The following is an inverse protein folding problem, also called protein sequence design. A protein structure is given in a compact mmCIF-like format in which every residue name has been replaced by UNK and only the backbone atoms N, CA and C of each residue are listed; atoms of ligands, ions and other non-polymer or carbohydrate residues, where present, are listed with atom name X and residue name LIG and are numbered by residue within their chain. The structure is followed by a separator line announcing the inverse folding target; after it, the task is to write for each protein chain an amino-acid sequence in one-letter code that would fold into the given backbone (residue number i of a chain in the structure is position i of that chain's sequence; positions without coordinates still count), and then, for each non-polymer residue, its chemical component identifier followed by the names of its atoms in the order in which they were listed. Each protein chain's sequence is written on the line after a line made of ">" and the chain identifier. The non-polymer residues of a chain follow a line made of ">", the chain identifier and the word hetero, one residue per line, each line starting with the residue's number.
data_IF_013877915791
#
_entry.id   IF_013877915791
#
_cell.length_a   1.000
_cell.length_b   1.000
_cell.length_c   1.000
_cell.angle_alpha   90.00
_cell.angle_beta   90.00
_cell.angle_gamma   90.00
#
_symmetry.space_group_name_H-M   'P 1'
#
loop_
_entity.id
_entity.type
_entity.pdbx_description
1 polymer ?
#
# COMPACT_ATOMS: atom_id res chain seq x y z
N UNK A 1 -13.22 -1.93 -1.19
CA UNK A 1 -12.42 -2.24 0.12
C UNK A 1 -11.35 -2.59 0.63
N UNK A 2 -10.63 -2.56 1.42
CA UNK A 2 -9.23 -3.94 1.36
C UNK A 2 -9.18 -3.80 3.29
N UNK A 3 -8.76 -5.13 3.28
CA UNK A 3 -7.90 -5.31 5.02
C UNK A 3 -6.80 -5.23 4.66
N UNK A 4 -6.25 -5.00 5.72
CA UNK A 4 -4.84 -4.70 6.04
C UNK A 4 -3.64 -5.49 4.98
N UNK A 5 -3.96 -6.65 5.23
CA UNK A 5 -3.35 -8.00 4.24
C UNK A 5 -3.47 -7.33 2.75
N UNK A 6 -4.38 -7.01 2.32
CA UNK A 6 -4.53 -6.30 1.00
C UNK A 6 -4.04 -4.97 0.38
N UNK A 7 -3.86 -4.31 1.47
CA UNK A 7 -3.39 -2.73 1.32
C UNK A 7 -2.05 -2.95 1.07
N UNK A 8 -1.44 -4.00 2.13
CA UNK A 8 -0.11 -4.55 2.14
C UNK A 8 0.24 -4.83 0.88
N UNK A 9 -0.68 -5.86 0.29
CA UNK A 9 0.12 -6.39 -1.09
C UNK A 9 -0.05 -5.57 -2.32
N UNK A 10 -0.46 -4.65 -2.19
CA UNK A 10 -1.25 -3.36 -3.28
C UNK A 10 0.17 -2.27 -3.11
N UNK A 11 0.65 -2.05 -1.98
CA UNK A 11 2.41 -1.28 -1.57
C UNK A 11 3.22 -2.27 -1.91
N UNK A 12 3.69 -3.59 -1.87
CA UNK A 12 4.47 -4.19 -2.71
C UNK A 12 4.11 -4.27 -4.13
N UNK A 13 3.19 -3.93 -5.01
CA UNK A 13 2.82 -3.69 -6.30
C UNK A 13 3.50 -2.74 -6.87
N UNK A 14 3.91 -2.01 -6.14
CA UNK A 14 4.44 -0.35 -6.50
C UNK A 14 5.80 -0.33 -7.15
N UNK A 15 6.34 -0.19 -8.17
CA UNK A 15 7.21 0.16 -8.72
C UNK A 15 8.26 0.45 -8.00
N UNK A 16 8.34 1.59 -7.38
CA UNK A 16 9.14 1.92 -6.27
C UNK A 16 9.65 1.12 -5.36
N UNK A 17 8.72 0.18 -4.29
CA UNK A 17 8.87 -1.08 -3.41
C UNK A 17 9.99 -1.64 -4.18
N UNK A 18 9.17 -2.00 -5.55
CA UNK A 18 10.22 -3.07 -6.49
C UNK A 18 11.34 -2.98 -6.65
N UNK A 19 11.94 -1.97 -6.92
CA UNK A 19 13.00 -1.16 -7.61
C UNK A 19 13.78 -1.09 -6.17
N UNK A 20 13.32 -0.30 -4.70
CA UNK A 20 14.01 -0.69 -3.56
C UNK A 20 14.26 -1.87 -2.77
N UNK A 21 13.39 -3.16 -3.33
CA UNK A 21 14.19 -4.27 -2.55
C UNK A 21 14.93 -4.83 -3.79
N UNK A 22 14.98 -4.64 -5.07
CA UNK A 22 16.02 -5.28 -5.99
C UNK A 22 17.26 -4.56 -5.61
N UNK A 23 17.21 -3.12 -5.08
CA UNK A 23 18.71 -2.81 -4.47
C UNK A 23 18.77 -3.06 -3.05
N UNK A 24 18.23 -4.50 -2.47
CA UNK A 24 18.26 -4.59 -1.34
C UNK A 24 17.96 -3.86 -0.17
N UNK A 25 17.05 -3.21 -0.46
CA UNK A 25 15.91 -2.19 0.58
C UNK A 25 15.00 -2.59 1.12
N UNK A 26 14.93 -2.99 2.27
CA UNK A 26 13.01 -3.69 2.77
C UNK A 26 12.62 -2.60 3.21
N UNK A 27 11.58 -1.96 2.29
CA UNK A 27 10.87 -0.82 3.30
C UNK A 27 9.61 -1.08 4.17
N UNK A 28 8.68 -2.62 3.86
CA UNK A 28 8.48 -2.77 4.65
C UNK A 28 8.87 -3.99 5.42
N UNK A 29 10.38 -3.59 6.37
CA UNK A 29 10.00 -4.21 7.18
C UNK A 29 9.33 -4.44 8.45
N UNK A 30 9.55 -5.59 9.46
CA UNK A 30 8.83 -5.78 10.48
C UNK A 30 8.42 -4.57 11.40
N UNK A 31 9.19 -3.79 11.50
CA UNK A 31 8.89 -2.40 12.46
C UNK A 31 7.92 -1.29 12.05
N UNK A 32 8.17 -1.17 10.76
CA UNK A 32 7.17 -0.49 9.48
C UNK A 32 5.82 -1.32 9.38
N UNK A 33 6.33 -2.39 9.12
CA UNK A 33 4.58 -3.33 9.39
C UNK A 33 4.16 -3.01 10.62
N UNK A 34 4.47 -3.09 11.68
CA UNK A 34 3.85 -2.84 12.87
C UNK A 34 3.14 -1.62 13.33
N UNK A 35 3.94 -0.78 12.44
CA UNK A 35 3.76 0.92 12.76
C UNK A 35 2.23 1.05 12.13
N UNK A 36 2.49 0.51 11.27
CA UNK A 36 1.54 0.53 9.92
C UNK A 36 0.28 -0.20 10.40
N UNK A 37 -0.25 -1.26 11.06
CA UNK A 37 -0.95 -2.54 11.78
C UNK A 37 -1.48 -1.63 12.57
N UNK A 38 -0.80 -0.62 13.85
CA UNK A 38 -1.22 0.07 14.52
C UNK A 38 -2.50 1.02 13.85
N UNK A 39 -1.87 1.87 12.94
CA UNK A 39 -2.53 2.49 12.68
C UNK A 39 -3.65 2.57 11.63
N UNK A 40 -3.58 1.16 10.83
CA UNK A 40 -4.68 0.62 10.00
C UNK A 40 -6.03 0.57 11.43
N UNK A 41 -5.72 0.60 12.67
CA UNK A 41 -6.77 -0.14 13.38
C UNK A 41 -6.60 -1.21 14.84
N UNK A 42 -6.50 -1.07 15.78
CA UNK A 42 -5.87 -1.53 17.32
C UNK A 42 -6.58 -3.30 17.26
N UNK A 43 -7.50 -3.75 16.02
CA UNK A 43 -7.89 -5.15 15.68
C UNK A 43 -6.42 -5.39 14.68
N UNK A 44 -6.11 -4.62 13.58
CA UNK A 44 -5.77 -5.10 12.18
C UNK A 44 -6.94 -5.65 11.44
N UNK A 45 -7.99 -5.79 11.88
CA UNK A 45 -9.00 -6.82 10.81
C UNK A 45 -10.09 -5.94 10.09
N UNK A 46 -10.05 -5.01 10.85
CA UNK A 46 -10.98 -3.99 9.78
C UNK A 46 -10.55 -3.64 8.70
N UNK A 47 -11.88 -3.79 8.16
CA UNK A 47 -12.16 -3.40 6.43
C UNK A 47 -11.69 -2.04 6.10
N UNK A 48 -11.26 -1.19 5.27
CA UNK A 48 -11.28 -0.05 5.02
C UNK A 48 -11.59 0.54 3.52
N UNK A 49 -11.99 1.76 3.20
CA UNK A 49 -12.24 2.32 2.03
C UNK A 49 -10.90 2.39 1.95
N UNK A 50 -10.49 2.78 0.88
CA UNK A 50 -8.96 3.03 0.11
C UNK A 50 -9.34 3.89 -1.09
N UNK A 51 -9.42 5.18 -1.36
CA UNK A 51 -9.89 6.05 -2.54
C UNK A 51 -8.66 6.98 -3.16
N UNK A 52 -8.57 6.86 -4.36
CA UNK A 52 -7.47 7.26 -5.20
C UNK A 52 -7.90 8.50 -6.29
N UNK A 53 -7.31 9.64 -5.81
CA UNK A 53 -7.33 10.79 -7.52
C UNK A 53 -7.37 10.54 -8.86
N UNK A 54 -8.30 10.30 -9.33
CA UNK A 54 -8.23 9.96 -10.85
C UNK A 54 -7.76 10.81 -11.54
N UNK A 55 -6.29 11.12 -12.54
CA UNK A 55 -6.47 12.16 -13.57
C UNK A 55 -6.77 11.79 -14.78
N UNK A 56 -7.27 11.76 -15.63
CA UNK A 56 -8.00 11.38 -16.80
C UNK A 56 -7.84 12.93 -17.68
N UNK A 57 -7.28 12.37 -18.74
CA UNK A 57 -7.27 13.37 -19.95
C UNK A 57 -7.87 12.94 -21.44
N UNK A 58 -9.02 13.34 -22.19
CA UNK A 58 -9.46 12.37 -23.38
C UNK A 58 -9.58 13.35 -24.60
N UNK A 59 -9.18 12.86 -25.70
CA UNK A 59 -9.04 14.05 -26.75
C UNK A 59 -9.68 13.18 -27.52
N UNK A 60 -10.35 14.22 -28.45
CA UNK A 60 -10.96 13.19 -29.57
C UNK A 60 -10.30 13.88 -31.28
N UNK A 61 -10.27 12.95 -31.88
CA UNK A 61 -9.40 12.72 -33.26
C UNK A 61 -9.94 13.89 -34.37
#
# INVERSE_FOLDING_TARGET
>A
ELGFEGYLSLIRSWSAYQIAKGKGVELLDDETVARLKEAWGSSGEEVKTVTWPLFLRIGVV
#
